data_IF_317516913583
#
_entry.id   IF_317516913583
#
_cell.length_a   1.000
_cell.length_b   1.000
_cell.length_c   1.000
_cell.angle_alpha   90.00
_cell.angle_beta   90.00
_cell.angle_gamma   90.00
#
_symmetry.space_group_name_H-M   'P 1'
#
loop_
_entity.id
_entity.type
_entity.pdbx_description
1 polymer ?
#
# COMPACT_ATOMS: atom_id res chain seq x y z
N UNK A 1 -2.57 3.71 11.18
CA UNK A 1 -3.49 2.63 10.89
C UNK A 1 -3.70 1.71 9.72
N UNK A 2 -2.00 1.16 9.22
CA UNK A 2 -2.04 0.86 7.86
C UNK A 2 -2.55 -0.88 7.86
N UNK A 3 -1.91 -1.29 9.07
CA UNK A 3 -2.25 -3.00 9.37
C UNK A 3 -3.19 -3.22 8.92
N UNK A 4 -4.41 -2.83 9.46
CA UNK A 4 -5.88 -3.74 9.33
C UNK A 4 -6.34 -3.15 8.09
N UNK A 5 -6.12 -2.11 7.57
CA UNK A 5 -6.50 -1.91 5.92
C UNK A 5 -6.07 -3.12 4.97
N UNK A 6 -4.82 -3.57 5.16
CA UNK A 6 -4.04 -4.58 4.15
C UNK A 6 -4.46 -5.71 4.85
N UNK A 7 -4.94 -6.27 6.18
CA UNK A 7 -5.46 -7.38 6.67
C UNK A 7 -7.44 -7.66 5.91
N UNK A 8 -7.46 -6.46 6.22
CA UNK A 8 -8.83 -6.35 5.15
C UNK A 8 -9.17 -6.76 3.66
N UNK A 9 -7.66 -6.17 3.05
CA UNK A 9 -8.17 -6.81 1.68
C UNK A 9 -7.58 -7.96 1.53
N UNK A 10 -6.34 -8.31 2.41
CA UNK A 10 -6.32 -9.77 2.40
C UNK A 10 -7.50 -10.91 2.58
N UNK A 11 -7.81 -10.12 3.44
CA UNK A 11 -9.10 -11.35 4.06
C UNK A 11 -10.30 -11.68 3.09
N UNK A 12 -10.66 -10.17 1.86
CA UNK A 12 -11.13 -10.08 0.79
C UNK A 12 -10.44 -11.02 -0.50
N UNK A 13 -9.43 -11.35 -0.74
CA UNK A 13 -8.46 -11.70 -1.42
C UNK A 13 -8.78 -12.92 -1.36
N UNK A 14 -8.63 -13.72 0.55
CA UNK A 14 -8.97 -14.90 0.48
C UNK A 14 -10.15 -15.59 0.22
N UNK A 15 -11.39 -14.87 0.30
CA UNK A 15 -13.00 -14.80 0.48
C UNK A 15 -12.94 -14.90 -1.25
N UNK A 16 -12.17 -14.68 -2.21
CA UNK A 16 -12.51 -14.85 -3.60
C UNK A 16 -11.64 -15.92 -4.02
N UNK A 17 -10.19 -16.45 -3.44
CA UNK A 17 -9.76 -17.77 -3.29
C UNK A 17 -9.12 -18.25 -1.84
N UNK A 18 -10.14 -19.21 -1.63
CA UNK A 18 -9.77 -19.93 -0.31
C UNK A 18 -8.53 -20.59 0.16
N UNK A 19 -7.68 -21.17 -0.91
CA UNK A 19 -6.59 -21.37 -1.06
C UNK A 19 -5.25 -20.55 -1.15
N UNK A 20 -5.79 -19.39 -1.47
CA UNK A 20 -4.74 -18.13 -1.31
C UNK A 20 -3.92 -18.35 -0.02
N UNK A 21 -2.27 -18.64 -0.68
CA UNK A 21 -0.94 -18.44 0.38
C UNK A 21 -0.78 -16.98 0.50
N UNK A 22 0.01 -16.87 1.52
CA UNK A 22 0.15 -15.65 2.12
C UNK A 22 1.34 -15.33 1.14
N UNK A 23 2.50 -15.90 0.51
CA UNK A 23 3.18 -14.95 -0.92
C UNK A 23 1.98 -15.00 -2.02
N UNK A 24 1.23 -15.75 -2.42
CA UNK A 24 0.59 -15.43 -3.47
C UNK A 24 0.17 -14.12 -3.23
N UNK A 25 -0.32 -13.77 -2.30
CA UNK A 25 -1.29 -12.44 -1.51
C UNK A 25 -0.18 -11.60 -1.18
N UNK A 26 0.87 -11.48 -0.56
CA UNK A 26 2.09 -10.60 -0.73
C UNK A 26 2.34 -10.28 -2.64
N UNK A 27 2.66 -11.12 -3.02
CA UNK A 27 2.98 -10.87 -4.38
C UNK A 27 2.05 -9.98 -5.17
N UNK A 28 0.92 -10.18 -5.16
CA UNK A 28 -0.02 -9.45 -6.11
C UNK A 28 -0.19 -8.38 -5.22
N UNK A 29 -0.11 -7.76 -3.95
CA UNK A 29 -0.45 -6.72 -3.41
C UNK A 29 0.80 -5.63 -3.72
N UNK A 30 2.18 -6.41 -4.05
CA UNK A 30 3.20 -6.19 -4.34
C UNK A 30 3.05 -5.04 -5.67
N UNK A 31 2.71 -6.48 -6.52
CA UNK A 31 2.58 -5.89 -8.11
C UNK A 31 1.73 -5.55 -8.21
N UNK A 32 0.84 -4.92 -7.41
CA UNK A 32 -0.60 -4.53 -7.77
C UNK A 32 -0.79 -2.57 -6.97
N UNK A 33 0.30 -2.41 -6.63
CA UNK A 33 0.78 -1.15 -5.67
C UNK A 33 1.13 -0.32 -6.81
N UNK A 34 0.16 1.06 -5.93
CA UNK A 34 0.67 2.17 -7.08
C UNK A 34 1.91 2.78 -6.47
N UNK A 35 3.27 2.87 -7.51
CA UNK A 35 4.37 3.47 -6.77
C UNK A 35 4.39 4.20 -6.33
N UNK A 36 4.76 4.47 -4.98
CA UNK A 36 5.27 6.04 -4.47
C UNK A 36 7.01 6.36 -3.99
N UNK A 37 7.43 6.69 -5.15
CA UNK A 37 9.00 7.14 -5.17
C UNK A 37 9.70 8.00 -4.07
N UNK A 38 10.34 7.83 -4.06
CA UNK A 38 11.30 8.83 -3.12
C UNK A 38 10.87 10.22 -3.70
N UNK A 39 10.56 11.28 -2.14
CA UNK A 39 10.23 12.48 -2.39
C UNK A 39 10.06 13.64 -1.74
N UNK A 40 9.79 14.49 -2.05
CA UNK A 40 9.77 16.21 -1.01
C UNK A 40 8.32 16.50 -0.76
N UNK A 41 7.70 16.43 -0.17
CA UNK A 41 6.33 17.61 0.04
C UNK A 41 6.30 18.82 1.11
N UNK A 42 5.91 19.68 0.49
CA UNK A 42 5.46 20.97 1.11
C UNK A 42 4.05 20.83 2.00
N UNK A 43 4.63 20.80 3.57
CA UNK A 43 3.35 20.73 4.48
C UNK A 43 3.37 21.74 5.47
N UNK A 44 1.94 22.23 5.28
CA UNK A 44 2.22 23.27 6.75
C UNK A 44 2.25 22.95 8.29
N UNK A 45 2.84 23.42 9.49
CA UNK A 45 2.82 22.96 10.44
C UNK A 45 1.59 23.39 10.98
N UNK A 46 1.18 22.68 12.41
CA UNK A 46 0.30 23.21 12.78
C UNK A 46 0.43 25.02 13.50
N UNK A 47 1.27 25.57 13.04
CA UNK A 47 1.44 27.41 13.13
C UNK A 47 1.52 27.62 11.69
N UNK A 48 1.40 26.99 10.67
CA UNK A 48 0.82 27.77 9.76
C UNK A 48 2.31 28.08 8.63
N UNK A 49 3.21 27.55 9.30
CA UNK A 49 4.61 27.84 8.44
C UNK A 49 4.70 26.22 7.42
N UNK A 50 5.09 26.84 6.37
CA UNK A 50 5.84 25.74 4.83
C UNK A 50 7.09 24.75 5.39
N UNK A 51 7.08 24.10 5.61
CA UNK A 51 7.93 22.61 5.99
C UNK A 51 8.18 21.56 5.27
N UNK A 52 9.29 21.95 4.79
CA UNK A 52 9.55 20.51 3.70
C UNK A 52 9.74 19.07 4.68
N UNK A 53 9.23 17.94 4.04
CA UNK A 53 9.45 16.63 4.34
C UNK A 53 9.78 15.70 3.26
N UNK A 54 10.79 15.11 3.21
CA UNK A 54 11.50 14.38 2.02
C UNK A 54 11.41 12.43 2.91
N UNK A 55 11.20 11.84 2.14
CA UNK A 55 11.19 10.31 2.45
C UNK A 55 12.53 9.37 1.57
N UNK A 56 13.37 8.78 1.47
CA UNK A 56 14.02 7.69 0.65
C UNK A 56 13.28 6.73 0.79
N UNK A 57 13.84 5.72 0.29
CA UNK A 57 13.33 4.71 -1.17
C UNK A 57 12.67 3.39 -0.03
N UNK A 58 13.27 3.35 1.04
CA UNK A 58 12.68 2.11 2.24
C UNK A 58 11.61 3.05 3.14
N UNK A 59 10.88 4.03 2.60
CA UNK A 59 9.83 4.89 3.24
C UNK A 59 8.53 3.99 3.09
N UNK A 60 8.48 3.40 1.64
CA UNK A 60 6.53 3.12 0.91
C UNK A 60 6.77 1.39 0.56
N UNK A 61 8.13 1.02 0.63
CA UNK A 61 7.68 -0.40 -0.01
C UNK A 61 7.44 -0.64 -1.38
N UNK A 62 7.20 -1.26 -1.77
CA UNK A 62 6.37 -1.62 -3.36
C UNK A 62 5.19 0.12 -3.71
N UNK A 63 4.35 0.50 -2.50
CA UNK A 63 4.05 1.56 -2.75
C UNK A 63 2.87 1.88 -1.97
N UNK A 64 1.79 2.28 -2.57
CA UNK A 64 0.52 2.13 -1.62
C UNK A 64 -0.77 1.55 -2.89
N UNK A 65 -1.35 0.38 -1.53
CA UNK A 65 -2.15 -0.68 -1.83
C UNK A 65 -3.68 -0.12 -2.79
N UNK A 66 -3.66 -0.84 -3.62
CA UNK A 66 -5.24 -0.65 -4.54
C UNK A 66 -5.48 -2.29 -4.13
N UNK A 67 -6.47 -1.69 -3.12
CA UNK A 67 -7.64 -3.25 -3.32
C UNK A 67 -8.34 -3.13 -4.54
N UNK A 68 -8.43 -2.85 -5.31
CA UNK A 68 -9.39 -3.34 -6.53
C UNK A 68 -8.28 -3.78 -7.34
N UNK A 69 -7.39 -2.97 -8.06
CA UNK A 69 -6.53 -3.80 -8.70
C UNK A 69 -5.79 -4.83 -8.29
N UNK A 70 -6.00 -5.29 -6.75
CA UNK A 70 -5.19 -6.62 -6.13
C UNK A 70 -6.17 -7.71 -6.35
N UNK A 71 -7.40 -7.48 -6.16
CA UNK A 71 -8.97 -8.40 -6.03
C UNK A 71 -9.07 -8.81 -7.58
N UNK A 72 -8.64 -7.52 -8.27
CA UNK A 72 -8.87 -8.05 -9.68
C UNK A 72 -7.59 -9.04 -10.62
N UNK A 73 -6.70 -9.13 -10.01
CA UNK A 73 -5.26 -9.95 -9.90
C UNK A 73 -5.40 -11.02 -9.34
N UNK A 74 -6.30 -11.33 -8.78
CA UNK A 74 -6.65 -12.78 -7.91
C UNK A 74 -7.30 -13.66 -9.07
N UNK A 75 -7.03 -14.86 -9.51
CA UNK A 75 -7.27 -15.96 -10.56
C UNK A 75 -9.22 -16.16 -10.15
#
# INVERSE_FOLDING_TARGET
MASPHVAGTVARMAQKKPDLTASEAESILEDTAIPLDPGSRNMFTTWRTGETYTWGANATGEGLLDAATALAAIP
#
